data_IF_262459297140
#
_entry.id   IF_262459297140
#
_cell.length_a   1.000
_cell.length_b   1.000
_cell.length_c   1.000
_cell.angle_alpha   90.00
_cell.angle_beta   90.00
_cell.angle_gamma   90.00
#
_symmetry.space_group_name_H-M   'P 1'
#
loop_
_entity.id
_entity.type
_entity.pdbx_description
1 polymer ?
#
# COMPACT_ATOMS: atom_id res chain seq x y z
N UNK A 1 -19.36 -10.03 30.48
CA UNK A 1 -19.31 -9.36 28.55
C UNK A 1 -18.45 -8.07 29.08
N UNK A 2 -17.33 -7.88 28.77
CA UNK A 2 -16.47 -7.17 29.01
C UNK A 2 -17.49 -5.84 28.13
N UNK A 3 -17.43 -5.04 28.49
CA UNK A 3 -18.10 -3.23 28.05
C UNK A 3 -17.25 -3.39 26.64
N UNK A 4 -18.21 -2.99 25.62
CA UNK A 4 -17.27 -2.60 24.44
C UNK A 4 -17.02 -1.43 24.49
N UNK A 5 -15.58 -0.71 24.29
CA UNK A 5 -15.24 0.38 24.38
C UNK A 5 -16.22 1.42 23.31
N UNK A 6 -16.62 2.25 23.72
CA UNK A 6 -17.52 3.11 22.81
C UNK A 6 -16.16 4.44 22.23
N UNK A 7 -15.98 4.05 21.13
CA UNK A 7 -15.20 4.73 20.17
C UNK A 7 -15.31 6.49 19.92
N UNK A 8 -16.70 6.16 19.86
CA UNK A 8 -17.59 7.58 19.22
C UNK A 8 -17.34 9.04 19.95
N UNK A 9 -16.36 9.13 20.85
CA UNK A 9 -15.85 10.41 21.52
C UNK A 9 -14.66 10.94 20.74
N UNK A 10 -13.79 9.94 20.98
CA UNK A 10 -12.16 10.06 20.15
C UNK A 10 -12.43 10.44 19.07
N UNK A 11 -13.24 9.65 17.84
CA UNK A 11 -13.90 10.07 16.37
C UNK A 11 -14.34 11.92 16.63
N UNK A 12 -15.26 12.04 17.54
CA UNK A 12 -16.00 13.36 17.62
C UNK A 12 -14.89 14.11 17.70
N UNK A 13 -13.77 14.14 18.67
CA UNK A 13 -12.77 15.20 19.13
C UNK A 13 -11.83 15.20 18.08
N UNK A 14 -11.87 14.37 16.99
CA UNK A 14 -11.00 14.70 16.05
C UNK A 14 -11.76 15.07 14.68
N UNK A 15 -12.88 15.44 14.87
CA UNK A 15 -14.18 16.23 13.63
C UNK A 15 -14.58 15.46 12.96
N UNK A 16 -14.67 14.03 13.15
CA UNK A 16 -14.93 13.26 12.46
C UNK A 16 -16.53 13.55 12.12
N UNK A 17 -16.85 12.75 10.70
CA UNK A 17 -18.55 12.65 10.42
C UNK A 17 -19.04 11.27 11.36
N UNK A 18 -20.06 11.35 12.30
CA UNK A 18 -19.34 10.21 12.55
C UNK A 18 -20.21 9.10 11.71
N UNK A 19 -21.83 9.82 11.62
CA UNK A 19 -22.73 8.77 11.12
C UNK A 19 -22.36 8.78 9.00
N UNK A 20 -21.66 9.21 8.74
CA UNK A 20 -21.07 8.88 7.37
C UNK A 20 -19.67 7.90 7.87
N UNK A 21 -19.20 7.96 8.61
CA UNK A 21 -18.30 7.30 9.22
C UNK A 21 -18.65 5.30 9.51
N UNK A 22 -19.64 5.40 10.41
CA UNK A 22 -20.34 4.25 10.87
C UNK A 22 -20.93 3.83 9.43
N UNK A 23 -21.64 4.19 8.16
CA UNK A 23 -21.78 3.58 7.31
C UNK A 23 -20.60 3.03 6.46
N UNK A 24 -19.76 4.06 6.17
CA UNK A 24 -18.40 3.25 5.74
C UNK A 24 -17.80 2.14 6.53
N UNK A 25 -17.62 2.03 8.13
CA UNK A 25 -17.32 1.01 8.57
C UNK A 25 -18.03 -0.58 8.57
N UNK A 26 -19.68 -0.04 8.34
CA UNK A 26 -20.87 -1.44 8.23
C UNK A 26 -20.38 -1.60 6.74
N UNK A 27 -19.77 -1.01 5.80
CA UNK A 27 -19.92 -1.47 4.36
C UNK A 27 -18.56 -2.18 4.31
N UNK A 28 -17.64 -1.65 4.63
CA UNK A 28 -16.09 -2.20 4.53
C UNK A 28 -15.99 -3.62 4.98
N UNK A 29 -16.59 -3.81 6.92
CA UNK A 29 -16.46 -5.24 7.62
C UNK A 29 -17.91 -6.27 6.71
N UNK A 30 -19.08 -5.39 6.00
CA UNK A 30 -19.66 -6.20 5.65
C UNK A 30 -19.10 -6.73 4.38
N UNK A 31 -18.28 -6.17 3.26
CA UNK A 31 -17.46 -6.87 2.19
C UNK A 31 -15.74 -7.66 2.70
N UNK A 32 -15.46 -7.22 3.85
CA UNK A 32 -14.60 -7.83 4.29
C UNK A 32 -14.74 -9.37 4.89
N UNK A 33 -16.12 -9.41 5.58
CA UNK A 33 -17.31 -10.73 5.66
C UNK A 33 -17.04 -11.19 3.91
N UNK A 34 -17.44 -11.07 3.60
CA UNK A 34 -17.96 -11.89 2.53
C UNK A 34 -16.73 -12.17 1.46
N UNK A 35 -15.30 -11.89 2.07
CA UNK A 35 -14.34 -11.52 0.69
C UNK A 35 -12.79 -12.92 1.66
N UNK A 36 -12.99 -12.46 2.89
CA UNK A 36 -11.79 -12.81 3.44
C UNK A 36 -12.69 -13.97 4.39
N UNK A 37 -13.05 -13.78 4.87
CA UNK A 37 -14.04 -15.12 6.51
C UNK A 37 -14.91 -15.98 5.61
N UNK A 38 -14.97 -15.82 3.70
CA UNK A 38 -15.39 -16.98 3.19
C UNK A 38 -14.41 -17.93 2.64
N UNK A 39 -13.13 -17.46 2.85
CA UNK A 39 -12.25 -18.19 2.11
C UNK A 39 -11.80 -19.70 2.48
N UNK A 40 -11.76 -20.61 1.84
CA UNK A 40 -11.53 -21.61 2.24
C UNK A 40 -9.58 -22.47 2.81
N UNK A 41 -9.48 -23.33 3.79
CA UNK A 41 -8.11 -23.60 4.29
C UNK A 41 -7.41 -22.23 4.40
N UNK A 42 -8.03 -20.86 4.76
CA UNK A 42 -6.99 -20.06 5.15
C UNK A 42 -6.21 -20.33 5.78
N UNK A 43 -5.03 -19.43 6.26
CA UNK A 43 -3.90 -19.77 7.17
C UNK A 43 -4.16 -19.44 8.56
N UNK A 44 -3.84 -20.34 9.76
CA UNK A 44 -4.24 -19.65 10.99
C UNK A 44 -3.84 -18.44 11.17
N UNK A 45 -2.88 -18.36 11.29
CA UNK A 45 -2.05 -16.66 11.34
C UNK A 45 -2.72 -15.38 10.78
N UNK A 46 -3.37 -15.39 9.86
CA UNK A 46 -3.93 -14.47 9.36
C UNK A 46 -5.02 -14.26 10.02
N UNK A 47 -5.58 -14.57 11.50
CA UNK A 47 -6.90 -14.03 12.70
C UNK A 47 -5.88 -12.91 12.96
N UNK A 48 -4.52 -12.48 12.88
CA UNK A 48 -3.97 -11.27 13.15
C UNK A 48 -4.75 -9.97 12.08
N UNK A 49 -5.09 -10.58 11.27
CA UNK A 49 -5.59 -9.78 9.64
C UNK A 49 -6.81 -9.01 10.27
N UNK A 50 -7.88 -10.17 10.76
CA UNK A 50 -9.07 -10.44 11.40
C UNK A 50 -8.79 -9.32 12.39
N UNK A 51 -8.06 -9.72 13.20
CA UNK A 51 -7.68 -8.49 14.51
C UNK A 51 -7.64 -6.95 13.85
N UNK A 52 -6.76 -6.83 12.94
CA UNK A 52 -6.48 -5.48 12.26
C UNK A 52 -7.47 -4.48 11.82
N UNK A 53 -8.38 -5.44 10.92
CA UNK A 53 -9.46 -5.07 10.21
C UNK A 53 -10.73 -4.73 10.72
N UNK A 54 -10.84 -4.78 12.44
CA UNK A 54 -11.61 -4.76 13.15
C UNK A 54 -11.13 -3.51 13.87
N UNK A 55 -10.60 -3.15 14.23
CA UNK A 55 -9.71 -2.32 15.35
C UNK A 55 -8.69 -0.99 14.00
N UNK A 56 -8.63 -0.95 13.23
CA UNK A 56 -8.28 -0.35 12.61
C UNK A 56 -8.44 1.29 12.83
N UNK A 57 -9.46 1.72 12.29
CA UNK A 57 -10.23 2.91 12.56
C UNK A 57 -10.74 2.41 14.66
N UNK A 58 -10.28 2.06 15.67
CA UNK A 58 -10.48 2.44 16.56
C UNK A 58 -9.36 2.34 17.60
N UNK A 59 -9.22 0.79 17.83
CA UNK A 59 -8.17 0.75 18.47
C UNK A 59 -6.97 1.18 18.34
N UNK A 60 -6.82 0.96 16.83
CA UNK A 60 -5.44 1.61 16.27
C UNK A 60 -5.64 3.16 16.70
N UNK A 61 -6.52 3.94 15.77
CA UNK A 61 -6.34 5.67 16.37
C UNK A 61 -6.04 5.67 17.97
N UNK A 62 -6.94 4.68 18.54
CA UNK A 62 -6.89 5.45 20.37
C UNK A 62 -5.41 4.89 20.72
N UNK A 63 -4.89 4.02 20.42
CA UNK A 63 -3.18 3.91 20.41
C UNK A 63 -2.55 5.15 20.05
N UNK A 64 -2.70 5.32 19.29
CA UNK A 64 -1.61 6.91 18.48
C UNK A 64 -2.09 7.86 19.03
N UNK A 65 -2.83 7.94 19.92
CA UNK A 65 -3.68 9.65 20.72
C UNK A 65 -3.08 9.27 21.91
N UNK A 66 -3.12 8.14 22.56
CA UNK A 66 -2.67 7.70 23.67
C UNK A 66 -1.23 7.41 24.08
N UNK A 67 -0.58 7.46 22.75
CA UNK A 67 1.29 7.70 22.64
C UNK A 67 1.50 9.00 22.41
N UNK A 68 0.84 9.76 22.26
CA UNK A 68 0.91 11.41 21.81
C UNK A 68 0.79 12.11 23.24
N UNK A 69 -0.39 11.67 24.02
CA UNK A 69 -0.70 12.02 24.83
C UNK A 69 0.13 11.71 26.12
N UNK A 70 1.19 10.39 26.21
CA UNK A 70 1.96 9.98 27.17
C UNK A 70 3.39 10.29 27.22
N UNK A 71 3.29 11.24 25.71
CA UNK A 71 4.52 11.79 24.75
C UNK A 71 5.46 10.87 24.58
N UNK A 72 5.25 9.57 24.38
CA UNK A 72 5.89 8.77 23.86
C UNK A 72 5.75 8.24 22.02
N UNK A 73 5.22 9.44 21.31
CA UNK A 73 5.16 9.70 20.50
C UNK A 73 5.19 11.36 20.49
N UNK A 74 5.92 11.41 19.07
CA UNK A 74 5.74 13.64 18.28
C UNK A 74 4.31 13.34 17.80
N UNK A 75 4.75 13.14 16.52
CA UNK A 75 3.61 13.94 15.53
C UNK A 75 3.25 12.08 15.22
N UNK A 76 1.73 12.24 14.64
CA UNK A 76 1.07 11.31 13.30
C UNK A 76 1.61 12.19 12.41
N UNK A 77 2.70 11.10 11.27
CA UNK A 77 2.95 12.04 9.80
C UNK A 77 2.15 10.95 9.27
N UNK A 78 1.15 11.43 8.50
CA UNK A 78 0.36 10.64 7.13
C UNK A 78 1.06 10.80 5.45
N UNK A 79 1.11 9.56 4.89
CA UNK A 79 1.54 9.39 4.07
C UNK A 79 0.84 9.35 2.75
N UNK A 80 1.04 9.83 1.57
CA UNK A 80 -0.03 8.92 0.41
C UNK A 80 0.86 7.96 -0.62
N UNK A 81 2.44 8.06 -0.55
CA UNK A 81 2.56 7.27 -1.35
C UNK A 81 4.23 6.61 -0.47
N UNK A 82 4.47 5.60 -1.18
CA UNK A 82 5.51 4.30 -0.90
C UNK A 82 7.15 5.29 -0.85
N UNK A 83 7.29 6.05 -1.46
CA UNK A 83 7.96 7.45 -1.85
C UNK A 83 8.31 7.82 -0.33
N UNK A 84 7.47 8.54 0.53
CA UNK A 84 8.28 8.69 2.01
C UNK A 84 8.46 7.84 2.66
N UNK A 85 10.09 7.92 3.04
CA UNK A 85 10.45 7.16 3.98
C UNK A 85 10.13 7.54 5.37
N UNK A 86 9.58 6.17 6.07
CA UNK A 86 8.74 5.84 7.54
C UNK A 86 10.36 5.83 8.52
N UNK A 87 11.42 5.59 7.68
CA UNK A 87 12.83 5.67 8.93
C UNK A 87 12.79 7.54 9.11
N UNK A 88 12.53 8.18 8.91
CA UNK A 88 12.84 9.39 8.83
C UNK A 88 12.01 9.56 10.02
N UNK A 89 10.15 9.11 9.60
CA UNK A 89 9.56 9.83 11.03
C UNK A 89 9.62 8.92 12.07
N UNK A 90 9.81 7.09 12.30
CA UNK A 90 10.48 7.03 13.03
C UNK A 90 11.22 7.36 13.87
N UNK A 91 12.84 8.08 13.62
CA UNK A 91 13.89 8.40 14.20
C UNK A 91 13.40 9.75 14.43
N UNK A 92 12.41 10.29 14.68
CA UNK A 92 11.94 11.49 15.78
C UNK A 92 11.08 11.04 16.19
N UNK A 93 10.81 9.86 16.87
CA UNK A 93 9.21 9.60 17.69
C UNK A 93 8.11 9.69 16.83
N UNK A 94 8.08 9.82 16.01
CA UNK A 94 6.88 10.03 15.06
C UNK A 94 5.98 8.98 14.56
N UNK A 95 4.45 8.43 14.00
CA UNK A 95 4.32 7.55 14.10
C UNK A 95 3.48 7.54 12.65
N UNK A 96 4.48 6.83 11.62
CA UNK A 96 4.03 6.53 10.15
C UNK A 96 2.76 6.31 9.63
N UNK A 97 1.85 6.87 9.15
CA UNK A 97 0.41 6.19 8.53
C UNK A 97 -0.13 6.22 6.89
N UNK A 98 -0.21 5.42 5.98
CA UNK A 98 -0.57 5.40 4.63
C UNK A 98 -2.42 6.24 5.10
N UNK A 99 -2.03 6.65 3.92
CA UNK A 99 -3.47 7.69 3.75
C UNK A 99 -4.34 6.91 2.72
N UNK A 100 -3.83 6.69 1.81
CA UNK A 100 -4.46 6.00 0.60
C UNK A 100 -5.90 5.20 0.83
N UNK A 101 -6.42 6.03 0.15
CA UNK A 101 -7.80 5.44 0.24
C UNK A 101 -8.62 4.63 -1.14
N UNK A 102 -8.97 3.50 -1.32
CA UNK A 102 -9.53 2.69 -2.25
C UNK A 102 -10.97 2.84 -2.67
N UNK A 103 -11.97 3.79 -2.17
CA UNK A 103 -13.46 3.65 -2.33
C UNK A 103 -13.45 4.62 -2.84
N UNK A 104 -14.74 5.18 -3.21
CA UNK A 104 -15.71 6.04 -4.39
C UNK A 104 -16.34 7.00 -3.03
N UNK A 105 -15.87 7.71 -2.25
CA UNK A 105 -17.15 8.18 -1.09
C UNK A 105 -16.44 9.74 -1.13
N UNK A 106 -18.37 10.37 -0.98
CA UNK A 106 -18.14 11.78 -1.01
C UNK A 106 -17.52 12.36 -2.69
N UNK A 107 -17.82 12.03 -3.39
CA UNK A 107 -17.85 11.85 -4.64
C UNK A 107 -18.24 13.46 -5.30
N UNK A 108 -19.30 13.67 -5.14
CA UNK A 108 -19.87 15.38 -5.37
C UNK A 108 -19.85 16.05 -5.02
N UNK A 109 -18.99 16.22 -3.96
CA UNK A 109 -18.14 16.85 -3.05
C UNK A 109 -16.81 17.55 -3.31
N UNK A 110 -16.24 16.21 -4.00
CA UNK A 110 -14.87 16.26 -4.69
C UNK A 110 -15.05 17.08 -6.11
N UNK A 111 -16.39 16.88 -6.63
CA UNK A 111 -16.14 17.26 -8.51
C UNK A 111 -16.77 18.76 -8.28
N UNK A 112 -17.09 19.41 -6.81
CA UNK A 112 -17.05 20.60 -6.93
C UNK A 112 -15.72 21.44 -6.97
N UNK A 113 -14.74 20.95 -6.69
CA UNK A 113 -13.57 21.02 -6.62
C UNK A 113 -12.37 20.66 -7.58
N UNK A 114 -12.47 19.63 -7.85
CA UNK A 114 -11.68 18.64 -8.77
C UNK A 114 -12.39 18.30 -10.20
N UNK A 115 -11.93 18.51 -11.55
CA UNK A 115 -12.51 17.53 -12.29
C UNK A 115 -12.77 16.43 -12.50
N UNK A 116 -14.49 15.86 -13.32
CA UNK A 116 -14.79 14.76 -12.77
C UNK A 116 -13.74 13.45 -13.68
N UNK A 117 -12.83 14.11 -14.94
CA UNK A 117 -12.29 13.19 -15.14
C UNK A 117 -10.76 12.90 -14.34
N UNK A 118 -10.72 12.90 -13.03
CA UNK A 118 -9.56 12.76 -11.98
C UNK A 118 -9.30 11.38 -11.90
N UNK A 119 -8.15 11.07 -11.51
CA UNK A 119 -8.13 9.88 -10.92
C UNK A 119 -8.69 9.48 -9.90
N UNK A 120 -9.40 8.50 -10.06
CA UNK A 120 -10.17 7.28 -8.56
C UNK A 120 -9.69 7.59 -7.79
N UNK A 121 -8.10 7.60 -7.30
CA UNK A 121 -7.21 7.49 -6.23
C UNK A 121 -7.31 8.87 -5.70
N UNK A 122 -7.13 9.91 -6.46
CA UNK A 122 -7.07 11.33 -6.21
C UNK A 122 -8.46 11.55 -5.60
N UNK A 123 -9.40 10.99 -6.46
CA UNK A 123 -10.69 11.63 -5.62
C UNK A 123 -11.47 10.81 -4.00
N UNK A 124 -10.73 9.63 -4.38
CA UNK A 124 -11.25 8.54 -3.22
C UNK A 124 -10.11 9.52 -1.99
N UNK A 125 -9.07 9.83 -1.87
CA UNK A 125 -8.53 10.77 -0.93
C UNK A 125 -9.07 12.01 -0.64
N UNK A 126 -9.66 12.75 -1.47
CA UNK A 126 -9.98 14.09 -1.48
C UNK A 126 -11.42 13.98 -0.99
N UNK A 127 -12.00 12.96 -0.85
CA UNK A 127 -13.21 12.58 -0.99
C UNK A 127 -13.73 11.93 0.83
N UNK A 128 -12.59 11.36 0.96
CA UNK A 128 -12.34 10.67 2.13
C UNK A 128 -11.78 11.70 3.36
N UNK A 129 -11.32 13.28 3.20
CA UNK A 129 -11.23 14.41 3.75
C UNK A 129 -12.29 15.20 3.79
N UNK A 130 -13.24 15.40 2.16
CA UNK A 130 -13.99 16.22 2.72
C UNK A 130 -15.60 15.63 2.93
N UNK A 131 -15.64 14.37 3.15
CA UNK A 131 -16.37 14.09 4.05
C UNK A 131 -16.18 13.34 5.36
N UNK A 132 -14.99 13.71 5.99
CA UNK A 132 -14.84 13.57 7.49
C UNK A 132 -14.89 12.36 8.28
N UNK A 133 -14.13 11.68 6.89
CA UNK A 133 -14.94 9.91 7.56
C UNK A 133 -13.11 8.99 7.53
N UNK A 134 -12.22 9.68 7.55
CA UNK A 134 -10.70 8.61 7.73
C UNK A 134 -10.41 9.06 9.19
N UNK A 135 -10.37 8.59 9.99
CA UNK A 135 -9.63 8.86 11.32
C UNK A 135 -7.58 8.96 11.13
N UNK A 136 -7.19 8.14 10.38
CA UNK A 136 -6.33 8.83 9.92
C UNK A 136 -5.70 10.20 9.56
N UNK A 137 -6.44 10.58 8.37
CA UNK A 137 -6.31 11.78 8.17
C UNK A 137 -6.45 12.90 9.06
N UNK A 138 -7.79 12.38 9.87
CA UNK A 138 -8.08 13.86 10.62
C UNK A 138 -7.31 14.05 11.91
N UNK A 139 -6.64 12.41 12.18
CA UNK A 139 -5.05 12.13 13.35
C UNK A 139 -4.13 12.51 12.86
N UNK A 140 -3.72 12.74 11.96
CA UNK A 140 -2.56 13.30 10.70
C UNK A 140 -2.04 14.80 11.74
N UNK A 141 -0.83 14.98 11.61
CA UNK A 141 -0.33 16.61 12.51
C UNK A 141 0.13 16.83 10.67
N UNK A 142 0.98 16.22 10.46
CA UNK A 142 1.80 16.59 9.05
C UNK A 142 1.22 15.74 8.01
N UNK A 143 0.80 15.80 6.80
CA UNK A 143 0.66 15.22 5.77
C UNK A 143 1.86 15.15 4.68
N UNK A 144 2.04 14.09 4.15
CA UNK A 144 3.05 14.03 2.93
C UNK A 144 3.11 13.51 1.85
N UNK A 145 3.08 14.41 0.54
CA UNK A 145 2.53 13.85 -0.61
C UNK A 145 3.97 13.81 -1.19
N UNK A 146 3.63 13.17 -2.52
CA UNK A 146 4.67 13.10 -3.38
C UNK A 146 4.41 13.49 -4.93
N UNK A 147 4.61 14.63 -5.74
CA UNK A 147 4.42 15.19 -7.03
C UNK A 147 4.86 13.85 -7.94
N UNK A 148 4.31 12.90 -8.06
CA UNK A 148 4.65 11.41 -8.97
C UNK A 148 3.35 11.61 -10.35
N UNK A 149 2.52 12.64 -10.56
CA UNK A 149 2.06 12.41 -11.28
C UNK A 149 1.12 14.38 -11.06
N UNK A 150 0.45 14.75 -12.45
CA UNK A 150 0.30 16.20 -12.56
C UNK A 150 -1.19 16.47 -11.57
N UNK A 151 -1.90 15.18 -11.88
CA UNK A 151 -3.25 14.96 -11.17
C UNK A 151 -3.18 15.40 -9.58
N UNK A 152 -1.73 14.34 -9.22
CA UNK A 152 -1.50 14.28 -7.34
C UNK A 152 -1.15 15.87 -7.06
N UNK A 153 0.08 16.25 -8.15
CA UNK A 153 0.79 17.87 -7.84
C UNK A 153 -0.60 18.88 -7.61
N UNK A 154 -1.58 18.72 -8.16
CA UNK A 154 -2.42 20.00 -8.29
C UNK A 154 -3.11 19.50 -6.97
N UNK A 155 -3.99 18.27 -7.17
CA UNK A 155 -4.70 18.00 -5.74
C UNK A 155 -4.64 18.30 -4.74
N UNK A 156 -2.49 17.97 -4.75
CA UNK A 156 -2.51 18.40 -3.18
C UNK A 156 -2.30 19.68 -2.66
N UNK A 157 -2.36 20.99 -3.84
CA UNK A 157 -2.40 22.21 -3.33
C UNK A 157 -3.96 22.79 -3.05
N UNK A 158 -5.25 21.98 -3.28
CA UNK A 158 -6.32 21.36 -2.63
C UNK A 158 -6.27 21.18 -1.41
N UNK A 159 -5.86 20.57 -1.35
CA UNK A 159 -5.70 18.99 0.57
C UNK A 159 -4.75 20.46 0.72
N UNK A 160 -3.63 20.76 0.65
CA UNK A 160 -2.87 21.84 1.44
C UNK A 160 -3.80 23.30 2.46
N UNK A 161 -5.00 23.51 1.56
CA UNK A 161 -5.97 24.24 2.03
C UNK A 161 -6.67 23.23 3.14
N UNK A 162 -6.95 22.25 3.34
CA UNK A 162 -7.09 21.55 4.50
C UNK A 162 -6.81 20.58 5.63
N UNK A 163 -5.10 20.49 5.34
CA UNK A 163 -4.51 19.93 6.42
C UNK A 163 -2.77 20.23 6.19
N UNK A 164 -1.98 20.30 7.31
CA UNK A 164 -0.65 20.83 7.21
C UNK A 164 0.03 19.44 6.23
N UNK A 165 0.38 20.38 4.90
CA UNK A 165 0.87 19.37 3.89
C UNK A 165 2.19 19.84 3.41
N UNK A 166 3.43 18.72 3.25
CA UNK A 166 4.50 19.16 3.00
C UNK A 166 4.26 17.67 1.24
N UNK A 167 4.84 18.49 0.67
CA UNK A 167 5.13 17.93 -1.46
C UNK A 167 6.56 17.56 -1.60
N UNK A 168 6.64 16.17 -1.42
CA UNK A 168 8.23 15.89 -2.21
C UNK A 168 8.09 16.35 -3.53
N UNK A 169 9.35 16.49 -3.84
CA UNK A 169 9.52 16.60 -5.66
C UNK A 169 10.52 15.23 -6.00
N UNK A 170 9.52 14.60 -6.45
CA UNK A 170 10.03 13.24 -7.41
C UNK A 170 10.60 13.50 -8.32
N UNK A 171 12.19 13.03 -8.87
CA UNK A 171 12.57 13.04 -10.29
C UNK A 171 11.95 11.93 -11.32
N UNK A 172 12.11 12.56 -12.03
CA UNK A 172 11.37 11.81 -13.36
C UNK A 172 12.32 10.65 -14.00
N UNK A 173 13.50 10.61 -13.61
CA UNK A 173 14.27 10.02 -14.91
C UNK A 173 15.21 9.55 -13.81
N UNK A 174 15.82 8.22 -14.31
CA UNK A 174 16.60 7.73 -13.00
C UNK A 174 17.96 7.56 -13.63
N UNK A 175 18.90 8.48 -13.43
CA UNK A 175 20.05 8.96 -13.42
C UNK A 175 21.34 9.49 -12.06
N UNK A 176 22.31 9.36 -12.24
CA UNK A 176 23.21 9.97 -11.24
C UNK A 176 23.31 11.55 -10.89
N UNK A 177 22.72 11.86 -11.77
CA UNK A 177 22.16 13.70 -11.41
C UNK A 177 20.73 14.05 -10.86
N UNK A 178 20.04 12.98 -11.29
CA UNK A 178 18.55 13.04 -10.55
C UNK A 178 18.76 12.24 -8.95
N UNK A 179 19.26 11.29 -8.86
CA UNK A 179 20.34 10.71 -7.81
C UNK A 179 20.53 11.79 -6.65
N UNK A 180 21.04 12.63 -7.39
CA UNK A 180 21.64 13.99 -6.34
C UNK A 180 20.67 15.04 -6.09
N UNK A 181 19.63 14.94 -6.76
CA UNK A 181 18.59 15.83 -6.36
C UNK A 181 17.39 14.90 -5.15
N UNK A 182 17.22 13.87 -5.66
CA UNK A 182 16.97 12.80 -4.87
C UNK A 182 16.78 12.99 -3.47
N UNK A 183 18.49 12.70 -3.10
CA UNK A 183 19.15 13.04 -1.71
C UNK A 183 18.66 14.12 -1.04
N UNK A 184 19.03 15.17 -2.13
CA UNK A 184 18.62 16.35 -1.29
C UNK A 184 17.36 16.50 -0.90
N UNK A 185 16.62 16.08 -1.70
CA UNK A 185 14.91 16.55 -1.52
C UNK A 185 14.71 15.28 -0.11
N UNK A 186 15.43 14.02 -0.11
CA UNK A 186 15.27 13.23 1.03
C UNK A 186 15.66 14.12 2.48
N UNK A 187 16.70 14.41 2.18
CA UNK A 187 17.40 15.57 3.50
C UNK A 187 16.84 16.92 3.71
N UNK A 188 16.11 17.29 2.79
CA UNK A 188 14.76 18.32 3.23
C UNK A 188 13.77 17.84 3.96
N UNK A 189 13.32 16.52 3.49
CA UNK A 189 12.13 15.88 4.39
C UNK A 189 12.54 15.78 5.70
N UNK A 190 13.73 15.14 5.72
CA UNK A 190 14.53 14.87 7.35
C UNK A 190 14.26 16.11 7.86
N UNK A 191 14.88 17.38 7.37
CA UNK A 191 15.17 18.66 8.08
C UNK A 191 13.51 18.86 8.10
N UNK A 192 12.13 18.80 7.60
CA UNK A 192 10.80 19.17 7.67
C UNK A 192 10.48 17.95 9.09
N UNK A 193 10.91 17.13 8.84
CA UNK A 193 10.19 16.18 10.06
C UNK A 193 10.65 16.53 11.70
N UNK A 194 12.28 16.99 11.24
CA UNK A 194 12.90 17.05 12.61
C UNK A 194 12.20 18.47 13.13
N UNK A 195 11.75 19.72 12.61
CA UNK A 195 11.22 20.88 13.00
C UNK A 195 9.53 20.30 13.33
N UNK A 196 8.75 19.65 12.96
CA UNK A 196 7.63 18.95 13.35
C UNK A 196 7.25 18.37 14.54
N UNK A 197 8.15 17.47 14.63
CA UNK A 197 8.27 17.06 15.75
C UNK A 197 9.23 17.48 17.05
N UNK A 198 9.95 18.51 16.61
CA UNK A 198 11.06 18.98 17.85
C UNK A 198 11.91 17.94 18.02
N UNK A 199 12.42 17.04 17.62
CA UNK A 199 13.59 15.93 17.73
C UNK A 199 14.48 16.25 16.46
N UNK A 200 15.97 16.12 16.90
CA UNK A 200 16.69 15.98 16.15
C UNK A 200 17.09 14.46 16.01
N UNK A 201 17.34 14.13 14.91
CA UNK A 201 18.07 12.80 14.19
C UNK A 201 19.19 12.61 14.61
N UNK A 202 19.65 11.56 15.54
CA UNK A 202 20.66 10.99 16.15
C UNK A 202 21.54 9.92 14.99
N UNK A 203 22.45 9.29 14.90
CA UNK A 203 22.98 8.19 14.09
C UNK A 203 22.22 6.74 14.78
N UNK A 204 22.07 6.86 16.25
CA UNK A 204 21.35 6.16 17.08
C UNK A 204 20.29 5.27 16.87
N UNK A 205 19.03 6.80 16.76
CA UNK A 205 17.63 6.93 16.26
C UNK A 205 17.21 6.31 14.85
N UNK A 206 18.46 7.06 13.98
CA UNK A 206 18.35 6.37 12.01
C UNK A 206 18.52 5.26 12.37
N UNK A 207 19.87 5.07 12.57
CA UNK A 207 20.12 3.65 12.52
C UNK A 207 19.09 2.19 13.68
N UNK A 208 18.44 2.22 14.47
CA UNK A 208 17.35 1.47 14.78
C UNK A 208 15.75 1.72 14.53
N UNK A 209 15.69 2.73 13.14
CA UNK A 209 14.50 3.22 12.50
C UNK A 209 14.41 2.03 11.42
N UNK A 210 15.86 2.40 10.84
CA UNK A 210 15.99 1.86 9.59
C UNK A 210 16.29 0.15 9.90
N UNK A 211 16.90 0.08 10.96
CA UNK A 211 16.75 -1.60 11.14
C UNK A 211 14.96 -2.15 11.11
N UNK A 212 14.05 -1.60 12.22
CA UNK A 212 13.01 -1.85 11.88
C UNK A 212 11.97 -2.07 10.99
N UNK A 213 12.39 -1.10 9.91
CA UNK A 213 11.91 -1.39 8.74
C UNK A 213 12.21 -2.14 7.84
N UNK A 214 13.40 -2.21 7.77
CA UNK A 214 14.07 -4.02 7.34
C UNK A 214 13.30 -4.70 7.43
N UNK A 215 13.38 -4.94 8.79
CA UNK A 215 13.10 -6.44 9.55
C UNK A 215 11.61 -6.68 8.93
N UNK A 216 10.46 -5.47 8.90
CA UNK A 216 9.61 -5.54 8.24
C UNK A 216 9.62 -5.85 7.13
N UNK A 217 10.36 -5.33 5.66
CA UNK A 217 10.60 -5.64 4.79
C UNK A 217 10.96 -7.16 4.41
N UNK A 218 11.70 -7.33 5.58
CA UNK A 218 12.21 -9.24 5.36
C UNK A 218 11.19 -9.68 5.80
N UNK A 219 10.58 -9.54 6.63
CA UNK A 219 9.03 -10.52 6.77
C UNK A 219 8.45 -10.52 5.83
N UNK A 220 7.87 -9.25 4.90
CA UNK A 220 6.94 -9.76 4.13
C UNK A 220 7.97 -10.15 2.39
N UNK A 221 9.47 -9.89 2.49
CA UNK A 221 10.09 -10.66 1.53
C UNK A 221 10.10 -11.70 1.74
N UNK A 222 9.95 -13.00 2.71
CA UNK A 222 9.92 -14.35 3.39
C UNK A 222 8.36 -15.23 3.35
N UNK A 223 7.22 -13.75 3.46
CA UNK A 223 6.01 -14.50 3.33
C UNK A 223 6.05 -14.29 1.57
N UNK A 224 5.90 -13.57 0.99
CA UNK A 224 5.77 -13.42 -0.58
C UNK A 224 6.72 -14.45 -1.08
N UNK A 225 7.58 -15.03 -0.78
CA UNK A 225 8.55 -16.00 -1.10
C UNK A 225 7.59 -17.38 -1.24
N UNK A 226 7.18 -17.79 -0.15
CA UNK A 226 6.23 -18.79 -0.18
C UNK A 226 5.53 -19.04 -1.31
N UNK A 227 5.06 -17.82 -1.93
CA UNK A 227 3.86 -18.39 -2.87
C UNK A 227 4.40 -18.49 -3.96
N UNK A 228 5.47 -18.73 -4.30
CA UNK A 228 5.86 -19.68 -5.53
C UNK A 228 5.76 -20.85 -5.41
N UNK A 229 5.07 -21.39 -4.13
CA UNK A 229 4.85 -23.32 -4.57
C UNK A 229 3.60 -23.21 -4.87
N UNK A 230 3.64 -24.16 -5.20
CA UNK A 230 1.75 -25.12 -6.17
C UNK A 230 1.59 -25.95 -4.96
N UNK A 231 0.87 -26.29 -4.28
CA UNK A 231 -0.25 -25.11 -4.46
C UNK A 231 -0.50 -23.89 -3.33
N UNK A 232 -0.14 -22.50 -3.81
CA UNK A 232 0.17 -21.38 -3.06
C UNK A 232 -0.75 -21.38 -1.45
N UNK A 233 0.19 -21.42 -0.75
CA UNK A 233 -0.07 -21.45 0.87
C UNK A 233 -1.23 -20.19 1.54
N UNK A 234 -1.17 -19.16 0.64
CA UNK A 234 -1.62 -18.21 1.23
C UNK A 234 -2.65 -17.14 0.01
N UNK A 235 -3.28 -16.65 0.27
CA UNK A 235 -4.53 -16.07 -1.00
C UNK A 235 -3.70 -14.73 -1.31
N UNK A 236 -3.77 -13.99 -2.49
CA UNK A 236 -3.54 -12.97 -3.06
C UNK A 236 -4.28 -11.84 -1.99
N UNK A 237 -5.72 -11.97 -1.58
CA UNK A 237 -6.15 -11.50 -0.55
C UNK A 237 -5.93 -11.00 0.00
N UNK A 238 -5.44 -12.16 1.54
CA UNK A 238 -4.85 -12.10 2.59
C UNK A 238 -2.65 -11.55 2.30
N UNK A 239 -2.72 -11.90 1.22
CA UNK A 239 -1.08 -11.27 0.56
C UNK A 239 -1.32 -9.74 0.70
N UNK A 240 -2.22 -9.12 -0.13
CA UNK A 240 -2.45 -7.97 -0.13
C UNK A 240 -3.02 -7.02 1.52
N UNK A 241 -3.44 -7.89 1.52
CA UNK A 241 -4.30 -7.13 3.05
C UNK A 241 -3.20 -7.20 4.35
N UNK A 242 -2.03 -7.70 3.93
CA UNK A 242 -0.82 -7.56 4.59
C UNK A 242 -0.18 -6.35 4.89
N UNK A 243 0.29 -6.28 3.28
CA UNK A 243 0.60 -4.96 2.90
C UNK A 243 0.18 -3.68 3.13
N UNK A 244 -1.01 -4.41 3.09
CA UNK A 244 -2.39 -3.02 3.22
C UNK A 244 -2.13 -2.46 4.92
N UNK A 245 -2.21 -3.65 5.70
CA UNK A 245 -2.05 -3.58 7.43
C UNK A 245 -0.75 -2.96 7.36
N UNK A 246 0.81 -3.04 6.53
CA UNK A 246 1.95 -2.45 6.93
C UNK A 246 2.08 -1.33 6.75
N UNK A 247 0.90 -0.37 6.16
CA UNK A 247 1.09 1.06 5.71
C UNK A 247 0.60 1.73 7.45
N UNK A 248 0.05 0.71 7.93
CA UNK A 248 -1.39 1.88 8.82
C UNK A 248 -0.97 0.95 10.42
N UNK A 249 -0.86 -0.18 10.93
CA UNK A 249 -0.12 -0.93 12.30
C UNK A 249 1.49 -0.58 12.62
N UNK A 250 1.13 -1.32 13.69
CA UNK A 250 2.94 -0.85 14.35
C UNK A 250 3.85 -1.69 14.60
N UNK A 251 4.73 -1.06 13.63
CA UNK A 251 6.10 -1.48 12.88
C UNK A 251 6.23 -3.16 14.00
N UNK A 252 6.74 -2.86 14.69
CA UNK A 252 6.99 -4.13 15.39
C UNK A 252 5.98 -5.26 15.76
N UNK A 253 4.80 -5.16 16.27
CA UNK A 253 3.71 -5.77 15.99
C UNK A 253 3.35 -6.45 14.97
N UNK A 254 3.29 -5.56 14.06
CA UNK A 254 3.17 -6.31 13.00
C UNK A 254 4.52 -7.19 11.77
N UNK A 255 5.16 -7.03 12.46
CA UNK A 255 6.54 -7.56 11.98
C UNK A 255 6.51 -9.09 12.48
N UNK A 256 5.68 -9.08 14.07
CA UNK A 256 5.75 -10.50 14.32
C UNK A 256 4.69 -11.25 14.00
N UNK A 257 3.93 -10.58 13.82
CA UNK A 257 2.87 -11.41 12.44
C UNK A 257 2.87 -11.52 11.70
N UNK A 258 3.77 -10.89 10.81
CA UNK A 258 4.00 -11.34 9.30
C UNK A 258 5.25 -12.38 9.62
N UNK A 259 5.55 -12.31 10.38
CA UNK A 259 6.72 -13.48 10.72
C UNK A 259 6.12 -14.93 10.86
N UNK A 260 5.33 -15.04 11.70
CA UNK A 260 4.40 -15.92 12.14
C UNK A 260 3.55 -16.32 10.96
N UNK A 261 2.98 -15.67 9.96
CA UNK A 261 1.89 -16.28 8.64
C UNK A 261 3.10 -16.78 8.15
N UNK A 262 4.52 -15.90 7.48
CA UNK A 262 6.07 -16.53 6.68
C UNK A 262 5.79 -18.58 7.41
N UNK A 263 5.94 -18.39 8.72
CA UNK A 263 6.63 -19.66 9.27
C UNK A 263 5.42 -20.84 9.13
N UNK A 264 4.11 -20.32 9.48
CA UNK A 264 2.86 -21.08 8.94
C UNK A 264 2.75 -21.53 7.46
N UNK A 265 2.81 -20.54 6.46
CA UNK A 265 3.02 -20.64 5.52
C UNK A 265 4.31 -21.47 4.56
N UNK A 266 4.90 -21.26 5.24
CA UNK A 266 6.37 -22.35 5.10
C UNK A 266 6.21 -23.92 5.45
N UNK A 267 5.76 -24.30 6.39
CA UNK A 267 5.16 -25.41 6.86
C UNK A 267 3.57 -25.82 6.11
N UNK A 268 3.05 -24.72 5.37
CA UNK A 268 2.18 -25.74 4.42
C UNK A 268 2.68 -25.65 3.26
N UNK A 269 3.59 -25.25 2.59
CA UNK A 269 4.32 -25.52 1.58
C UNK A 269 5.18 -26.80 1.94
N UNK A 270 5.88 -27.32 2.87
CA UNK A 270 6.39 -28.60 3.25
C UNK A 270 5.74 -29.66 3.08
N UNK A 271 4.34 -29.22 3.69
CA UNK A 271 3.31 -30.04 3.87
C UNK A 271 2.51 -30.36 2.64
N UNK A 272 2.60 -29.88 1.40
CA UNK A 272 1.94 -29.55 0.13
C UNK A 272 0.83 -29.11 0.70
N UNK A 273 0.03 -28.27 1.25
CA UNK A 273 -0.74 -27.89 1.55
C UNK A 273 -0.97 -25.68 1.03
N UNK A 274 -2.35 -25.54 0.54
CA UNK A 274 -2.42 -24.34 -0.04
C UNK A 274 -3.82 -24.18 -0.35
N UNK A 275 -4.49 -22.52 -0.06
CA UNK A 275 -5.86 -22.14 -0.40
C UNK A 275 -6.53 -22.95 -1.57
N UNK A 276 -5.87 -22.49 -2.23
CA UNK A 276 -6.84 -23.41 -3.63
C UNK A 276 -5.76 -24.96 -4.10
N UNK A 277 -6.25 -25.52 -4.97
CA UNK A 277 -5.91 -27.01 -5.50
C UNK A 277 -4.43 -26.43 -6.23
N UNK A 278 -3.47 -27.52 -6.75
CA UNK A 278 -2.71 -27.59 -7.30
C UNK A 278 -3.14 -27.37 -8.85
N UNK A 279 -2.82 -26.50 -8.93
CA UNK A 279 -2.38 -26.35 -10.63
C UNK A 279 -3.64 -25.51 -11.00
N UNK A 280 -4.16 -24.71 -9.77
CA UNK A 280 -4.59 -23.47 -10.37
C UNK A 280 -4.15 -22.25 -11.03
N UNK A 281 -4.58 -21.63 -11.61
CA UNK A 281 -3.91 -20.23 -12.39
C UNK A 281 -3.58 -19.38 -11.70
N UNK A 282 -2.66 -19.12 -12.36
CA UNK A 282 -1.62 -18.25 -11.10
C UNK A 282 -1.72 -16.68 -11.92
N UNK A 283 -1.66 -15.79 -11.19
CA UNK A 283 -2.21 -14.52 -11.73
C UNK A 283 -0.74 -13.64 -10.86
N UNK A 284 -0.41 -13.00 -11.97
CA UNK A 284 0.76 -11.88 -11.35
C UNK A 284 -0.45 -10.15 -11.58
N UNK A 285 -0.27 -10.00 -10.33
CA UNK A 285 -0.84 -8.41 -10.49
C UNK A 285 0.32 -7.33 -11.11
N UNK A 286 -0.46 -6.42 -11.75
CA UNK A 286 0.98 -5.20 -11.89
C UNK A 286 -0.11 -4.42 -12.23
N UNK A 287 0.48 -2.63 -11.79
CA UNK A 287 -0.37 -1.51 -12.10
C UNK A 287 -0.69 -0.25 -11.04
N UNK A 288 -1.48 -0.17 -11.01
CA UNK A 288 -2.11 0.99 -9.73
C UNK A 288 -2.32 0.20 -8.80
N UNK A 289 -1.27 0.63 -7.27
CA UNK A 289 -2.07 0.43 -6.36
C UNK A 289 -3.31 0.10 -5.56
N UNK A 290 -3.56 -1.26 -5.26
CA UNK A 290 -4.70 -1.31 -4.37
C UNK A 290 -5.11 -1.12 -2.86
N UNK A 291 -5.40 0.57 -2.58
CA UNK A 291 -5.34 0.98 -1.60
C UNK A 291 -6.17 0.27 -1.34
N UNK A 292 -6.66 0.29 0.65
CA UNK A 292 -7.53 -0.13 1.15
C UNK A 292 -8.92 0.74 1.13
N UNK A 293 -10.57 0.18 0.90
CA UNK A 293 -10.70 -0.99 0.91
C UNK A 293 -11.14 -1.36 -0.09
N UNK A 294 -9.80 -1.28 -1.53
CA UNK A 294 -10.27 -2.01 -2.86
C UNK A 294 -9.19 -3.26 -3.05
N UNK A 295 -10.20 -4.55 -3.09
CA UNK A 295 -10.15 -5.59 -2.60
C UNK A 295 -11.04 -6.53 -4.03
N UNK A 296 -11.49 -5.76 -4.91
CA UNK A 296 -12.49 -5.92 -5.94
C UNK A 296 -11.73 -6.83 -6.83
N UNK A 297 -10.56 -6.30 -7.52
CA UNK A 297 -10.15 -7.34 -8.95
C UNK A 297 -9.21 -8.47 -8.26
N UNK A 298 -8.90 -8.72 -7.07
CA UNK A 298 -8.02 -9.90 -6.54
C UNK A 298 -9.33 -10.75 -6.19
N UNK A 299 -10.57 -10.79 -5.36
CA UNK A 299 -11.56 -11.40 -5.04
C UNK A 299 -11.97 -11.53 -6.50
N UNK A 300 -12.41 -11.18 -7.52
CA UNK A 300 -12.81 -11.49 -8.74
C UNK A 300 -11.72 -12.36 -9.45
N UNK A 301 -10.71 -12.48 -9.40
CA UNK A 301 -9.59 -13.19 -10.05
C UNK A 301 -9.54 -14.90 -9.18
N UNK A 302 -9.54 -14.59 -7.40
CA UNK A 302 -9.32 -15.94 -6.80
C UNK A 302 -10.97 -16.64 -7.19
N UNK A 303 -12.26 -15.63 -7.58
CA UNK A 303 -13.49 -16.40 -7.30
C UNK A 303 -13.76 -16.97 -8.67
N UNK A 304 -13.11 -16.19 -9.89
CA UNK A 304 -12.77 -16.86 -11.22
C UNK A 304 -11.89 -18.22 -11.46
N UNK A 305 -11.89 -19.09 -9.91
CA UNK A 305 -10.87 -19.89 -9.76
C UNK A 305 -9.04 -19.49 -10.30
N UNK A 306 -8.98 -18.48 -10.42
CA UNK A 306 -6.91 -18.44 -10.32
C UNK A 306 -7.04 -18.21 -8.69
N UNK A 307 -5.86 -17.99 -9.11
CA UNK A 307 -4.77 -17.07 -7.78
C UNK A 307 -3.64 -16.19 -7.86
N UNK A 308 -4.03 -15.12 -6.62
CA UNK A 308 -2.76 -13.92 -7.30
C UNK A 308 -1.85 -14.29 -6.31
N UNK A 309 -0.54 -14.78 -7.60
CA UNK A 309 0.77 -14.65 -6.38
C UNK A 309 2.06 -14.12 -6.50
N UNK A 310 1.72 -12.57 -6.74
CA UNK A 310 2.66 -11.43 -6.83
C UNK A 310 1.49 -10.18 -7.13
N UNK A 311 2.42 -9.01 -6.71
CA UNK A 311 1.98 -7.57 -7.08
C UNK A 311 2.94 -6.90 -7.25
N UNK A 312 2.78 -6.57 -8.30
CA UNK A 312 4.04 -5.48 -8.77
C UNK A 312 3.39 -4.22 -8.64
N UNK A 313 3.37 -3.52 -7.55
CA UNK A 313 2.60 -2.36 -7.34
C UNK A 313 3.18 -1.75 -5.82
N UNK A 314 2.64 -0.50 -5.69
CA UNK A 314 2.47 0.01 -4.00
C UNK A 314 2.34 -0.84 -3.34
N UNK A 315 1.19 -1.40 -3.01
CA UNK A 315 0.53 -2.18 -2.15
C UNK A 315 1.14 -3.81 -2.29
N UNK A 316 2.39 -3.79 -3.07
CA UNK A 316 3.31 -5.27 -3.04
C UNK A 316 4.47 -4.89 -3.22
N UNK A 317 5.19 -5.45 -3.79
CA UNK A 317 7.14 -5.68 -4.20
C UNK A 317 7.10 -4.61 -4.09
N UNK A 318 6.91 -3.30 -4.30
CA UNK A 318 7.63 -1.81 -4.79
C UNK A 318 7.93 -1.47 -3.08
N UNK A 319 6.73 -1.83 -2.01
CA UNK A 319 7.19 -1.34 -0.73
C UNK A 319 8.17 -2.15 -0.44
N UNK A 320 8.46 -3.64 -0.63
CA UNK A 320 9.34 -4.06 0.37
C UNK A 320 10.65 -5.14 -0.54
N UNK A 321 10.54 -4.83 -1.94
CA UNK A 321 11.79 -5.46 -2.54
C UNK A 321 13.11 -5.19 -2.08
N UNK A 322 13.38 -3.61 -2.13
CA UNK A 322 14.98 -3.68 -1.16
C UNK A 322 14.78 -2.58 0.16
N UNK A 323 16.24 -3.11 0.86
CA UNK A 323 16.51 -2.80 2.03
C UNK A 323 17.11 -1.66 1.45
N UNK A 324 17.29 -1.09 3.33
CA UNK A 324 18.03 0.63 3.63
C UNK A 324 19.28 -0.22 3.50
N UNK A 325 20.62 0.15 2.96
CA UNK A 325 21.91 -0.19 3.42
C UNK A 325 21.78 0.52 4.98
N UNK A 326 22.34 -0.51 5.85
CA UNK A 326 22.88 -0.50 7.48
C UNK A 326 24.47 -0.19 7.75
N UNK A 327 25.03 0.42 6.95
CA UNK A 327 26.76 -0.27 6.79
C UNK A 327 26.76 1.32 7.38
N UNK A 328 25.79 2.74 7.09
CA UNK A 328 26.30 3.73 7.54
C UNK A 328 26.36 4.24 9.12
N UNK A 329 27.17 5.11 9.26
CA UNK A 329 27.71 5.06 10.47
C UNK A 329 27.24 6.72 11.12
N UNK A 330 27.41 7.97 9.91
CA UNK A 330 26.17 9.16 9.91
C UNK A 330 25.22 8.72 9.40
N UNK A 331 24.35 10.24 10.41
CA UNK A 331 23.01 10.52 10.09
C UNK A 331 23.34 10.86 8.21
N UNK A 332 24.10 11.34 7.97
CA UNK A 332 24.15 11.86 6.46
C UNK A 332 24.17 10.66 5.38
N UNK A 333 25.30 10.18 5.72
CA UNK A 333 25.71 8.64 5.05
C UNK A 333 24.01 7.49 5.13
N UNK A 334 23.30 7.82 6.26
CA UNK A 334 21.80 6.94 6.34
C UNK A 334 21.08 7.68 5.47
N UNK A 335 20.88 8.94 5.55
CA UNK A 335 19.97 9.38 4.59
C UNK A 335 20.42 9.39 3.42
N UNK A 336 21.52 9.08 2.85
CA UNK A 336 21.85 8.88 1.36
C UNK A 336 21.52 7.54 1.29
N UNK A 337 21.73 6.42 1.99
CA UNK A 337 21.34 5.39 2.35
C UNK A 337 19.85 4.93 1.82
N UNK A 338 18.78 5.65 2.44
CA UNK A 338 17.38 5.37 2.57
C UNK A 338 17.28 6.18 1.01
N UNK A 339 17.90 7.06 0.64
CA UNK A 339 17.75 8.37 -0.50
C UNK A 339 18.13 6.96 -1.50
N UNK A 340 18.73 5.83 -1.44
CA UNK A 340 19.29 4.87 -2.94
C UNK A 340 18.00 4.37 -2.71
N UNK A 341 18.09 3.63 -1.58
CA UNK A 341 16.46 2.50 -1.74
C UNK A 341 15.31 2.73 -2.79
N UNK A 342 15.05 4.35 -1.86
CA UNK A 342 13.65 4.75 -2.18
C UNK A 342 13.74 4.79 -3.59
N UNK A 343 15.01 5.52 -3.94
CA UNK A 343 14.99 5.55 -5.52
C UNK A 343 15.17 4.57 -6.29
N UNK A 344 15.42 3.25 -5.80
CA UNK A 344 15.11 1.57 -7.29
C UNK A 344 13.44 1.62 -7.20
N UNK A 345 12.19 2.21 -6.56
CA UNK A 345 10.90 2.51 -6.75
C UNK A 345 10.91 2.81 -8.34
N UNK A 346 10.45 1.60 -9.08
CA UNK A 346 10.00 1.69 -10.27
C UNK A 346 8.61 1.81 -10.13
N UNK A 347 8.06 3.31 -10.09
CA UNK A 347 6.95 3.93 -10.61
C UNK A 347 6.96 3.95 -11.84
N UNK A 348 5.29 4.33 -12.48
CA UNK A 348 4.89 4.83 -13.88
C UNK A 348 5.74 6.20 -14.30
N UNK A 349 5.83 7.29 -13.07
CA UNK A 349 6.49 8.45 -13.41
C UNK A 349 7.88 8.47 -14.04
N UNK A 350 8.36 7.65 -13.91
CA UNK A 350 10.08 7.36 -14.54
C UNK A 350 9.86 7.39 -15.99
N UNK A 351 10.89 7.97 -16.86
CA UNK A 351 11.14 8.30 -18.55
C UNK A 351 12.75 7.91 -18.56
N UNK A 352 12.95 6.91 -19.45
CA UNK A 352 12.06 5.42 -19.24
C UNK A 352 12.21 4.85 -18.09
N UNK A 353 11.70 3.37 -18.05
CA UNK A 353 11.58 2.74 -16.81
C UNK A 353 11.38 1.15 -17.45
N UNK A 354 12.55 1.21 -18.46
CA UNK A 354 12.99 -0.81 -18.43
C UNK A 354 12.90 -1.23 -17.54
N UNK A 355 13.73 -0.77 -16.57
CA UNK A 355 13.98 -1.72 -15.27
C UNK A 355 12.18 -2.40 -14.66
N UNK A 356 11.48 -1.60 -14.53
CA UNK A 356 9.89 -1.97 -14.43
C UNK A 356 9.85 -3.35 -15.24
N UNK A 357 9.83 -3.01 -16.41
CA UNK A 357 9.28 -3.97 -17.75
C UNK A 357 10.36 -5.48 -17.45
N UNK A 358 11.84 -5.04 -16.67
CA UNK A 358 12.56 -6.32 -16.35
C UNK A 358 11.72 -7.07 -15.10
N UNK A 359 12.00 -5.88 -14.33
CA UNK A 359 11.14 -6.91 -12.76
C UNK A 359 9.44 -7.54 -13.27
N UNK A 360 8.70 -7.09 -14.19
CA UNK A 360 7.35 -7.70 -14.21
C UNK A 360 7.98 -8.97 -14.34
N UNK A 361 8.54 -8.99 -15.48
CA UNK A 361 9.09 -10.40 -16.26
C UNK A 361 9.67 -11.30 -15.40
N UNK A 362 10.72 -10.80 -14.77
CA UNK A 362 10.97 -11.80 -13.65
C UNK A 362 10.45 -12.37 -12.74
N UNK A 363 9.92 -11.08 -12.14
CA UNK A 363 8.65 -11.66 -11.36
C UNK A 363 7.75 -12.81 -11.37
N UNK A 364 6.89 -12.46 -12.56
CA UNK A 364 6.08 -13.68 -13.69
C UNK A 364 7.22 -14.93 -13.24
N UNK A 365 8.04 -14.90 -14.24
CA UNK A 365 8.62 -16.45 -13.93
C UNK A 365 8.92 -17.34 -12.45
N UNK A 366 9.81 -16.39 -11.73
CA UNK A 366 10.16 -16.80 -10.56
C UNK A 366 8.87 -16.80 -9.46
N UNK A 367 7.60 -16.38 -9.93
CA UNK A 367 6.60 -16.92 -9.08
C UNK A 367 5.44 -18.15 -10.19
N UNK A 368 6.04 -18.65 -11.07
CA UNK A 368 5.64 -19.27 -12.40
C UNK A 368 4.24 -18.95 -12.29
N UNK A 369 3.89 -17.42 -12.73
CA UNK A 369 2.79 -17.18 -12.86
C UNK A 369 2.46 -17.43 -14.70
N UNK A 370 1.32 -18.07 -14.80
CA UNK A 370 0.49 -18.18 -16.09
C UNK A 370 0.36 -16.82 -16.92
N UNK A 371 -0.49 -16.20 -16.53
CA UNK A 371 -0.53 -15.04 -17.00
C UNK A 371 -0.16 -13.64 -15.67
N UNK A 372 -0.18 -12.49 -16.68
CA UNK A 372 -0.09 -11.24 -16.03
C UNK A 372 -1.34 -10.55 -16.19
N UNK A 373 -1.95 -9.74 -15.24
CA UNK A 373 -3.46 -8.86 -15.17
C UNK A 373 -2.28 -7.34 -14.98
N UNK A 374 -2.70 -6.59 -15.69
CA UNK A 374 -2.22 -5.13 -15.56
C UNK A 374 -3.36 -4.02 -15.59
N UNK A 375 -3.32 -3.42 -14.36
CA UNK A 375 -4.15 -2.87 -14.22
C UNK A 375 -4.25 -1.22 -14.00
N UNK A 376 -5.18 -0.19 -15.12
CA UNK A 376 -4.91 0.77 -14.49
C UNK A 376 -6.00 1.37 -13.89
N UNK A 377 -6.17 2.40 -12.99
CA UNK A 377 -7.06 3.02 -12.95
C UNK A 377 -7.89 3.95 -13.65
N UNK A 378 -8.95 4.12 -14.01
CA UNK A 378 -9.51 5.17 -14.84
C UNK A 378 -8.79 6.75 -14.86
N UNK A 379 -8.43 7.02 -15.61
CA UNK A 379 -7.65 8.71 -15.86
C UNK A 379 -6.47 8.59 -15.24
N UNK A 380 -6.14 7.34 -14.47
CA UNK A 380 -4.61 7.22 -14.62
C UNK A 380 -3.46 7.64 -15.62
N UNK A 381 -3.51 8.40 -16.45
CA UNK A 381 -2.49 8.54 -17.43
C UNK A 381 -1.04 7.99 -17.89
N UNK A 382 -0.62 7.84 -16.68
CA UNK A 382 0.74 7.05 -16.58
C UNK A 382 0.73 5.90 -16.52
N UNK A 383 -0.17 4.91 -15.78
CA UNK A 383 -0.26 3.33 -15.91
C UNK A 383 -0.88 3.17 -17.17
N UNK A 384 -2.11 3.79 -17.57
CA UNK A 384 -2.81 3.49 -19.03
C UNK A 384 -1.75 3.52 -20.32
N UNK A 385 -0.75 4.29 -19.99
CA UNK A 385 0.38 4.68 -21.64
C UNK A 385 1.62 3.58 -21.08
N UNK A 386 1.96 3.04 -20.09
CA UNK A 386 3.03 2.25 -20.02
C UNK A 386 2.20 1.23 -20.11
N UNK A 387 1.39 0.66 -19.85
CA UNK A 387 0.32 -0.38 -20.59
C UNK A 387 1.39 -1.53 -21.42
N UNK A 388 1.17 -0.18 -22.82
CA UNK A 388 1.69 -1.00 -23.82
C UNK A 388 2.84 -1.42 -24.09
N UNK A 389 4.09 -0.83 -22.70
CA UNK A 389 5.27 -1.09 -22.89
C UNK A 389 4.96 -2.69 -21.42
N UNK A 390 4.44 -2.66 -21.30
CA UNK A 390 4.41 -4.09 -20.10
C UNK A 390 3.11 -4.96 -21.22
N UNK A 391 2.54 -4.77 -21.77
CA UNK A 391 2.38 -5.84 -22.51
C UNK A 391 3.40 -6.12 -23.58
N UNK A 392 4.10 -5.15 -24.04
CA UNK A 392 5.36 -5.96 -25.35
C UNK A 392 6.14 -6.57 -24.52
N UNK A 393 6.84 -6.40 -23.13
CA UNK A 393 7.57 -7.12 -22.20
C UNK A 393 6.97 -8.73 -21.93
N UNK A 394 5.74 -9.03 -21.71
CA UNK A 394 5.11 -10.01 -21.55
C UNK A 394 5.24 -10.96 -22.87
N UNK A 395 4.67 -10.20 -24.01
CA UNK A 395 4.60 -10.79 -25.25
C UNK A 395 6.11 -11.53 -25.52
N UNK A 396 7.48 -10.66 -25.41
CA UNK A 396 8.55 -11.22 -25.79
C UNK A 396 8.91 -12.22 -24.95
N UNK A 397 8.10 -12.00 -23.62
CA UNK A 397 8.24 -12.96 -22.64
C UNK A 397 7.56 -14.25 -22.80
N UNK A 398 7.12 -14.25 -23.90
CA UNK A 398 5.76 -15.66 -23.99
C UNK A 398 4.64 -15.71 -22.85
N UNK A 399 4.54 -14.66 -21.86
CA UNK A 399 3.57 -14.86 -20.68
C UNK A 399 2.16 -14.25 -21.37
N UNK A 400 1.01 -14.80 -21.44
CA UNK A 400 -0.40 -14.48 -21.49
C UNK A 400 -0.22 -12.78 -20.90
N UNK A 401 -1.27 -11.89 -21.07
CA UNK A 401 -1.51 -10.92 -20.77
C UNK A 401 -2.66 -10.13 -21.27
N UNK A 402 -3.48 -9.27 -20.27
CA UNK A 402 -4.44 -8.42 -20.28
C UNK A 402 -4.29 -7.87 -19.50
N UNK A 403 -4.80 -6.41 -19.99
CA UNK A 403 -4.81 -4.96 -19.39
C UNK A 403 -6.22 -4.54 -19.20
N UNK A 404 -6.90 -3.90 -17.99
CA UNK A 404 -8.21 -3.72 -17.04
C UNK A 404 -7.60 -2.07 -17.07
N UNK A 405 -8.70 -1.77 -17.44
CA UNK A 405 -9.34 -0.15 -16.64
C UNK A 405 -10.45 -0.23 -15.62
N UNK A 406 -10.13 0.07 -14.93
CA UNK A 406 -10.98 0.23 -13.76
C UNK A 406 -11.44 1.52 -13.05
N UNK A 407 -12.24 1.39 -12.04
CA UNK A 407 -12.21 2.60 -10.98
C UNK A 407 -12.91 1.40 -9.54
N UNK A 408 -13.30 2.43 -8.21
CA UNK A 408 -13.56 1.88 -7.12
C UNK A 408 -14.90 1.33 -7.02
N UNK A 409 -15.71 2.03 -8.06
CA UNK A 409 -17.35 1.79 -7.96
C UNK A 409 -17.31 -0.20 -8.27
N UNK A 410 -18.83 -0.80 -7.70
CA UNK A 410 -19.14 -1.93 -8.03
C UNK A 410 -19.21 -1.89 -9.30
N UNK A 411 -20.17 -1.34 -10.12
CA UNK A 411 -20.83 -1.33 -11.50
C UNK A 411 -20.17 -2.02 -12.29
N UNK A 412 -19.12 -2.20 -12.25
CA UNK A 412 -18.30 -2.66 -13.72
C UNK A 412 -17.95 -4.67 -13.09
N UNK A 413 -18.08 -4.48 -12.06
CA UNK A 413 -17.61 -6.01 -11.57
C UNK A 413 -18.34 -7.20 -12.61
N UNK A 414 -19.56 -6.68 -13.15
CA UNK A 414 -19.93 -8.04 -13.68
C UNK A 414 -19.30 -8.05 -14.93
N UNK A 415 -18.64 -6.91 -15.90
CA UNK A 415 -17.65 -6.84 -17.23
C UNK A 415 -16.24 -7.41 -16.80
N UNK A 416 -15.92 -6.84 -15.08
CA UNK A 416 -15.17 -7.46 -15.30
C UNK A 416 -14.41 -9.13 -15.09
N UNK A 417 -15.87 -9.24 -14.12
CA UNK A 417 -15.93 -10.97 -14.21
C UNK A 417 -16.04 -11.76 -15.67
N UNK A 418 -16.53 -11.26 -16.35
CA UNK A 418 -16.20 -12.18 -18.00
C UNK A 418 -15.38 -12.07 -18.32
N UNK A 419 -14.46 -10.62 -18.08
CA UNK A 419 -13.54 -10.46 -18.96
C UNK A 419 -11.84 -11.65 -17.98
N UNK A 420 -12.37 -11.53 -16.93
CA UNK A 420 -11.17 -12.26 -15.99
C UNK A 420 -11.38 -13.62 -16.01
N UNK A 421 -12.60 -14.26 -16.54
CA UNK A 421 -13.17 -16.01 -16.42
C UNK A 421 -12.40 -15.60 -18.05
N UNK A 422 -12.82 -15.22 -19.16
CA UNK A 422 -11.77 -15.87 -20.57
C UNK A 422 -10.78 -15.57 -20.65
N UNK A 423 -10.28 -14.96 -19.96
CA UNK A 423 -8.46 -14.74 -19.57
C UNK A 423 -8.35 -15.89 -18.67
N UNK A 424 -8.59 -16.09 -17.72
CA UNK A 424 -8.34 -17.84 -17.12
C UNK A 424 -8.78 -18.53 -18.07
N UNK A 425 -9.40 -18.71 -18.87
CA UNK A 425 -9.71 -19.80 -20.09
C UNK A 425 -8.59 -20.35 -21.38
N UNK A 426 -8.30 -19.14 -21.62
CA UNK A 426 -7.18 -19.02 -22.59
C UNK A 426 -5.61 -19.34 -22.08
N UNK A 427 -5.41 -19.39 -20.63
CA UNK A 427 -4.16 -19.53 -20.27
C UNK A 427 -3.77 -20.83 -19.67
#
# INVERSE_FOLDING_TARGET
MAEEFDFHPMWESLGMNLADHDMLLGAVGQMYGDMFLTQNNRPKSTSYLDFVATNIHSGRIKEMLDKKEAGEATKIVGSFCVYVPEEIVLACDGIPVGLCSGADWATDKVEEHLPRNTCPLIKSFAGFKLGEVCPYIESSDLVVGENTCDGKKKAYEFFATQKNMYVMDIPNVHDESTLVTWKAEVKKLAAKIEDECGVKITPERLKAAIHAVNEKRRALQRLAATRAADPAPISGLDSLLTVQAAFMDDTPRLTGAINDMAAECEQRVEAGEGVAPKGTKRILYTGTPMAVPNWKLFNLIEKAGGIVVGEESCTGSRYYKDLVDESGETVDEMLDAIAERYFKINCAVFTPNDQRMKDIVQMAKDLHADGIVDVALQFCTLYEMESFAVEKAAEEAGIPFVHITTDYAGEDAGQLQTRIEAFLETI
#
